data_IF_913852107033
#
_entry.id   IF_913852107033
#
_cell.length_a   1.000
_cell.length_b   1.000
_cell.length_c   1.000
_cell.angle_alpha   90.00
_cell.angle_beta   90.00
_cell.angle_gamma   90.00
#
_symmetry.space_group_name_H-M   'P 1'
#
loop_
_entity.id
_entity.type
_entity.pdbx_description
1 polymer ?
#
# COMPACT_ATOMS: atom_id res chain seq x y z
N UNK A 1 77.98 -20.92 -35.40
CA UNK A 1 78.07 -20.30 -34.42
C UNK A 1 76.26 -19.51 -33.09
N UNK A 2 75.85 -20.53 -32.68
CA UNK A 2 76.10 -20.97 -31.35
C UNK A 2 75.59 -20.13 -30.52
N UNK A 3 74.59 -20.60 -29.19
CA UNK A 3 73.99 -20.18 -27.80
C UNK A 3 72.67 -19.56 -28.30
N UNK A 4 71.31 -20.04 -27.49
CA UNK A 4 71.46 -20.29 -26.27
C UNK A 4 71.47 -19.39 -25.15
N UNK A 5 69.81 -19.13 -24.57
CA UNK A 5 69.54 -19.11 -23.17
C UNK A 5 68.02 -19.10 -22.76
N UNK A 6 68.01 -20.18 -22.42
CA UNK A 6 66.62 -20.76 -21.65
C UNK A 6 65.80 -19.45 -20.50
N UNK A 7 64.89 -18.85 -21.27
CA UNK A 7 64.05 -18.00 -20.07
C UNK A 7 63.05 -19.26 -18.80
N UNK A 8 63.79 -19.32 -17.67
CA UNK A 8 62.96 -19.42 -16.55
C UNK A 8 61.64 -18.86 -16.10
N UNK A 9 60.47 -19.45 -16.49
CA UNK A 9 59.40 -18.90 -16.16
C UNK A 9 59.21 -19.20 -14.15
N UNK A 10 59.42 -18.41 -13.68
CA UNK A 10 58.83 -18.80 -12.24
C UNK A 10 57.52 -18.00 -11.74
N UNK A 11 57.00 -19.25 -11.48
CA UNK A 11 55.63 -18.55 -10.95
C UNK A 11 55.64 -18.43 -9.09
N UNK A 12 55.48 -17.23 -8.96
CA UNK A 12 55.16 -16.70 -7.61
C UNK A 12 53.64 -16.85 -7.33
N UNK A 13 53.52 -17.99 -6.63
CA UNK A 13 52.26 -18.33 -5.51
C UNK A 13 51.86 -17.29 -4.72
N UNK A 14 51.49 -16.20 -5.16
CA UNK A 14 51.03 -15.26 -3.57
C UNK A 14 50.16 -16.24 -2.92
N UNK A 15 49.47 -16.96 -1.76
CA UNK A 15 48.92 -17.63 -1.03
C UNK A 15 48.25 -15.97 -0.26
N UNK A 16 47.07 -15.69 -0.59
CA UNK A 16 45.96 -15.37 0.21
C UNK A 16 45.73 -15.72 1.59
N UNK A 17 45.40 -15.23 2.42
CA UNK A 17 45.25 -15.71 3.89
C UNK A 17 43.87 -15.15 4.09
N UNK A 18 42.86 -15.30 3.66
CA UNK A 18 41.99 -14.81 4.21
C UNK A 18 41.14 -15.05 5.60
N UNK A 19 41.37 -14.05 6.44
CA UNK A 19 40.52 -14.27 7.70
C UNK A 19 39.16 -13.64 7.78
N UNK A 20 39.00 -14.99 8.53
CA UNK A 20 37.21 -14.84 7.88
C UNK A 20 36.44 -14.54 9.72
N UNK A 21 36.40 -13.13 9.23
CA UNK A 21 35.57 -12.67 11.09
C UNK A 21 34.44 -13.05 10.92
N UNK A 22 33.64 -13.83 12.33
CA UNK A 22 32.74 -14.47 12.51
C UNK A 22 31.95 -13.11 12.69
N UNK A 23 30.78 -12.86 11.75
CA UNK A 23 30.04 -11.91 12.19
C UNK A 23 29.36 -12.37 12.69
N UNK A 24 28.70 -11.57 14.20
CA UNK A 24 27.73 -12.21 14.61
C UNK A 24 26.09 -12.10 13.77
N UNK A 25 25.56 -12.73 14.02
CA UNK A 25 24.22 -13.18 13.65
C UNK A 25 23.26 -12.12 13.96
N UNK A 26 22.32 -11.19 13.57
CA UNK A 26 21.78 -10.37 13.68
C UNK A 26 20.54 -11.02 14.28
N UNK A 27 19.87 -10.38 15.37
CA UNK A 27 18.55 -11.11 16.53
C UNK A 27 17.48 -10.51 15.45
N UNK A 28 16.46 -11.86 15.04
CA UNK A 28 15.39 -10.97 14.07
C UNK A 28 14.84 -10.05 14.58
N UNK A 29 14.80 -8.87 14.29
CA UNK A 29 14.02 -8.08 14.82
C UNK A 29 12.78 -8.35 14.56
N UNK A 30 11.82 -8.21 15.31
CA UNK A 30 10.66 -8.58 15.16
C UNK A 30 9.66 -7.55 14.64
N UNK A 31 9.11 -7.68 13.31
CA UNK A 31 8.24 -6.73 13.09
C UNK A 31 7.42 -5.91 13.72
N UNK A 32 7.62 -4.81 13.72
CA UNK A 32 6.69 -4.04 14.64
C UNK A 32 5.38 -4.10 14.20
N UNK A 33 4.43 -4.67 14.56
CA UNK A 33 3.13 -4.79 14.22
C UNK A 33 3.00 -3.20 13.91
N UNK A 34 2.51 -3.38 12.56
CA UNK A 34 1.61 -2.41 12.03
C UNK A 34 0.06 -1.67 12.81
N UNK A 35 0.33 -0.93 12.95
CA UNK A 35 -0.76 0.17 13.79
C UNK A 35 -1.28 0.98 12.77
N UNK A 36 -2.92 1.06 12.95
CA UNK A 36 -3.74 1.99 12.18
C UNK A 36 -4.22 1.11 10.88
N UNK A 37 -4.14 -0.59 10.91
CA UNK A 37 -4.76 -0.31 9.88
C UNK A 37 -6.53 -1.05 9.63
N UNK A 38 -7.43 -0.53 10.46
CA UNK A 38 -8.29 -0.49 10.37
C UNK A 38 -8.74 0.53 10.31
N UNK A 39 -10.07 0.62 8.85
CA UNK A 39 -10.62 1.85 8.54
C UNK A 39 -12.36 1.63 8.64
N UNK A 40 -12.90 2.88 8.37
CA UNK A 40 -13.99 2.79 8.64
C UNK A 40 -14.84 3.46 7.54
N UNK A 41 -16.24 2.77 7.32
CA UNK A 41 -16.75 3.88 6.20
C UNK A 41 -18.19 4.16 7.00
N UNK A 42 -18.82 5.58 7.25
CA UNK A 42 -20.03 5.99 7.85
C UNK A 42 -21.07 6.40 7.18
N UNK A 43 -20.45 7.73 6.24
CA UNK A 43 -20.90 8.32 5.51
C UNK A 43 -19.88 8.92 4.13
N UNK A 44 -20.19 10.06 3.33
CA UNK A 44 -19.48 10.72 2.53
C UNK A 44 -18.89 11.81 3.34
N UNK A 45 -18.85 12.17 4.96
CA UNK A 45 -17.90 12.92 5.25
C UNK A 45 -17.24 12.76 6.29
N UNK A 46 -17.47 10.93 6.60
CA UNK A 46 -16.93 10.24 7.80
C UNK A 46 -16.26 8.90 7.63
N UNK A 47 -15.86 8.87 6.81
CA UNK A 47 -14.80 7.87 6.67
C UNK A 47 -12.95 7.51 6.37
N UNK A 48 -12.41 6.48 6.07
CA UNK A 48 -11.12 6.38 5.62
C UNK A 48 -10.95 5.76 4.68
N UNK A 49 -9.54 6.40 4.41
CA UNK A 49 -9.01 5.41 3.22
C UNK A 49 -7.49 4.90 3.56
N UNK A 50 -7.29 3.92 3.21
CA UNK A 50 -5.53 3.08 3.01
C UNK A 50 -4.92 3.70 2.12
N UNK A 51 -3.61 4.23 2.61
CA UNK A 51 -2.42 5.00 2.04
C UNK A 51 -1.25 4.36 2.35
N UNK A 52 0.13 4.70 1.89
CA UNK A 52 1.35 3.99 1.82
C UNK A 52 1.43 5.20 3.35
N UNK A 53 2.14 4.38 4.24
CA UNK A 53 2.38 5.02 5.78
C UNK A 53 3.67 6.49 5.50
N UNK A 54 3.94 6.85 4.20
CA UNK A 54 4.69 7.70 4.29
C UNK A 54 4.35 8.96 2.94
N UNK A 55 4.52 10.17 3.42
CA UNK A 55 4.24 10.82 2.23
C UNK A 55 4.98 10.26 0.90
N UNK A 56 4.11 11.04 -0.21
CA UNK A 56 4.22 10.71 -1.39
C UNK A 56 4.73 8.93 -2.04
N UNK A 57 4.56 8.08 -0.81
CA UNK A 57 4.49 6.94 -1.18
C UNK A 57 4.17 6.39 -2.42
N UNK A 58 4.31 5.08 -3.04
CA UNK A 58 3.90 5.05 -4.47
C UNK A 58 2.58 3.52 -3.93
N UNK A 59 1.64 3.81 -4.46
CA UNK A 59 0.49 3.37 -4.34
C UNK A 59 1.05 1.54 -4.21
N UNK A 60 1.07 1.33 -5.10
CA UNK A 60 1.68 -0.50 -5.76
C UNK A 60 2.83 -1.14 -4.70
N UNK A 61 3.39 0.15 -5.18
CA UNK A 61 4.46 -0.21 -3.57
C UNK A 61 4.26 -0.66 -2.42
N UNK A 62 3.29 -0.25 -1.71
CA UNK A 62 3.18 -0.25 -0.41
C UNK A 62 1.82 -0.72 -0.13
N UNK A 63 1.28 -1.86 -1.20
CA UNK A 63 -0.01 -2.48 -0.85
C UNK A 63 0.38 -3.48 0.75
N UNK A 64 1.44 -4.28 0.93
CA UNK A 64 1.53 -4.94 1.69
C UNK A 64 1.78 -4.26 3.44
N UNK A 65 1.98 -2.51 3.14
CA UNK A 65 2.02 -2.16 4.24
C UNK A 65 0.99 -0.66 4.77
N UNK A 66 -0.07 -0.51 3.92
CA UNK A 66 -1.06 0.50 3.79
C UNK A 66 -1.03 0.92 5.32
N UNK A 67 -1.47 1.54 5.76
CA UNK A 67 -2.22 2.21 6.94
C UNK A 67 -3.47 3.09 6.30
N UNK A 68 -4.70 3.09 7.74
CA UNK A 68 -5.81 3.94 7.09
C UNK A 68 -5.31 5.50 7.98
N UNK A 69 -5.94 5.95 7.15
CA UNK A 69 -6.18 7.49 7.32
C UNK A 69 -7.66 7.92 7.42
N UNK A 70 -8.08 9.06 8.12
CA UNK A 70 -9.77 8.92 8.38
C UNK A 70 -9.64 9.84 8.39
N UNK A 71 -11.12 11.16 7.52
CA UNK A 71 -11.47 12.22 7.25
C UNK A 71 -11.48 13.27 8.76
N UNK A 72 -11.34 12.34 9.61
CA UNK A 72 -11.27 13.03 10.95
C UNK A 72 -10.88 11.81 11.81
N UNK A 73 -10.83 11.98 13.26
CA UNK A 73 -10.41 10.75 14.25
C UNK A 73 -11.71 10.09 14.59
N UNK A 74 -11.88 8.74 14.26
CA UNK A 74 -12.92 7.85 14.02
C UNK A 74 -12.84 6.66 15.26
N UNK A 75 -13.78 6.43 16.32
CA UNK A 75 -13.69 5.76 17.40
C UNK A 75 -13.62 4.54 16.98
N UNK A 76 -14.46 3.86 15.23
CA UNK A 76 -13.93 2.69 14.80
C UNK A 76 -12.32 2.81 14.24
N UNK A 77 -12.16 3.09 13.81
CA UNK A 77 -10.49 2.88 13.48
C UNK A 77 -9.77 3.69 14.29
N UNK A 78 -9.18 2.97 15.54
CA UNK A 78 -8.50 3.74 16.51
C UNK A 78 -6.99 3.44 16.02
N UNK A 79 -6.49 4.57 15.76
CA UNK A 79 -4.84 4.44 15.24
C UNK A 79 -4.45 4.83 13.75
N UNK A 80 -5.57 5.32 13.31
CA UNK A 80 -5.78 5.55 11.63
C UNK A 80 -5.35 6.87 11.78
N UNK A 81 -4.43 7.47 11.00
CA UNK A 81 -4.29 8.72 10.65
C UNK A 81 -4.94 9.73 10.45
N UNK A 82 -5.51 11.30 9.99
CA UNK A 82 -6.21 11.68 9.37
C UNK A 82 -5.99 12.44 7.80
N UNK A 83 -6.55 12.09 7.36
CA UNK A 83 -6.10 12.51 5.97
C UNK A 83 -5.96 14.37 5.79
N UNK A 84 -4.80 14.35 5.39
CA UNK A 84 -4.55 16.06 5.30
C UNK A 84 -5.89 16.86 4.30
N UNK A 85 -6.08 18.54 4.70
CA UNK A 85 -7.04 19.11 4.63
C UNK A 85 -6.66 19.18 3.20
N UNK A 86 -7.80 19.61 2.56
CA UNK A 86 -8.36 19.42 1.17
C UNK A 86 -7.56 18.07 0.38
N UNK A 87 -7.19 17.36 0.65
CA UNK A 87 -6.98 15.81 0.29
C UNK A 87 -8.51 15.00 -0.26
N UNK A 88 -9.34 14.86 0.05
CA UNK A 88 -10.35 14.92 -0.52
C UNK A 88 -11.58 16.02 -1.15
N UNK A 89 -11.43 16.02 -2.18
CA UNK A 89 -12.47 17.04 -3.28
C UNK A 89 -13.66 16.85 -3.73
N UNK A 90 -14.28 15.03 -3.81
CA UNK A 90 -15.40 15.01 -3.89
C UNK A 90 -15.54 13.81 -3.32
N UNK A 91 -17.25 13.07 -2.51
CA UNK A 91 -16.92 12.34 -1.91
C UNK A 91 -18.87 11.74 -2.16
N UNK A 92 -18.97 10.57 -2.71
CA UNK A 92 -20.52 10.28 -2.73
C UNK A 92 -20.57 8.94 -2.29
N UNK A 93 -21.12 8.90 -1.29
CA UNK A 93 -21.64 7.33 -0.19
C UNK A 93 -22.93 7.39 -0.99
N UNK A 94 -22.87 5.45 -1.00
CA UNK A 94 -24.07 4.74 -1.46
C UNK A 94 -24.54 3.69 -0.12
N UNK A 95 -24.99 3.20 0.21
CA UNK A 95 -25.39 2.17 1.24
C UNK A 95 -26.33 1.32 0.42
N UNK A 96 -26.14 -0.24 0.18
CA UNK A 96 -26.59 -1.09 -0.13
C UNK A 96 -26.81 -2.02 0.82
N UNK A 97 -28.34 -1.79 1.96
CA UNK A 97 -28.41 -2.81 2.69
C UNK A 97 -29.04 -4.19 2.16
N UNK A 98 -29.38 -4.42 1.24
CA UNK A 98 -29.88 -5.75 0.60
C UNK A 98 -28.49 -7.20 0.03
N UNK A 99 -27.28 -6.08 -0.09
CA UNK A 99 -26.02 -6.42 -0.41
C UNK A 99 -25.34 -6.40 0.92
N UNK A 100 -25.60 -5.92 1.70
CA UNK A 100 -24.66 -5.67 2.86
C UNK A 100 -23.51 -5.17 2.85
N UNK A 101 -23.51 -4.14 1.95
CA UNK A 101 -22.27 -2.77 1.63
C UNK A 101 -21.99 -1.62 1.72
N UNK A 102 -21.26 -0.67 2.22
CA UNK A 102 -21.17 0.60 1.97
C UNK A 102 -19.92 1.13 1.10
N UNK A 103 -20.24 2.41 0.36
CA UNK A 103 -19.14 2.50 -0.36
C UNK A 103 -19.00 3.96 -0.52
N UNK A 104 -17.92 4.69 -0.89
CA UNK A 104 -17.50 5.81 -0.55
C UNK A 104 -16.67 5.81 -2.40
N UNK A 105 -17.19 6.70 -3.23
CA UNK A 105 -16.28 7.37 -4.62
C UNK A 105 -15.81 8.24 -4.31
N UNK A 106 -14.65 9.07 -5.19
CA UNK A 106 -14.75 10.32 -5.13
C UNK A 106 -13.20 10.34 -5.82
N UNK A 107 -13.19 12.48 -6.23
CA UNK A 107 -11.97 12.82 -6.23
C UNK A 107 -10.99 13.65 -5.19
N UNK A 108 -9.82 13.49 -5.39
CA UNK A 108 -8.83 13.83 -4.40
C UNK A 108 -7.94 14.60 -4.96
N UNK A 109 -7.15 15.52 -3.91
CA UNK A 109 -6.38 16.53 -4.65
C UNK A 109 -4.67 15.36 -3.95
N UNK A 110 -4.30 14.73 -5.00
CA UNK A 110 -3.50 14.15 -4.52
C UNK A 110 -1.97 15.04 -4.09
N UNK A 111 -1.31 16.12 -4.23
CA UNK A 111 -0.79 16.79 -4.20
C UNK A 111 -0.60 16.74 -2.25
N UNK A 112 -2.04 17.10 -2.10
CA UNK A 112 -1.39 17.15 -0.54
C UNK A 112 -1.29 15.98 0.44
N UNK A 113 -1.41 14.71 -0.26
CA UNK A 113 -0.05 13.84 0.05
C UNK A 113 0.81 13.23 -0.98
N UNK A 114 1.39 14.46 -1.44
CA UNK A 114 2.52 14.04 -2.35
C UNK A 114 2.58 12.61 -3.34
N UNK A 115 1.02 12.19 -3.79
CA UNK A 115 1.25 11.11 -4.61
C UNK A 115 1.31 11.55 -5.91
N UNK A 116 2.60 10.43 -6.68
CA UNK A 116 3.16 10.89 -7.97
C UNK A 116 2.15 11.24 -8.87
N UNK A 117 1.70 12.01 -10.06
CA UNK A 117 0.71 12.33 -11.09
C UNK A 117 1.39 11.10 -11.69
N UNK A 118 2.11 10.14 -12.15
CA UNK A 118 2.97 8.96 -13.03
C UNK A 118 1.68 7.88 -12.39
N UNK A 119 2.15 8.02 -11.15
CA UNK A 119 1.77 6.68 -10.00
C UNK A 119 0.11 5.96 -10.95
N UNK A 120 0.36 4.88 -11.66
CA UNK A 120 -1.28 4.36 -12.09
C UNK A 120 -1.89 3.37 -10.50
N UNK A 121 -1.56 3.48 -9.30
CA UNK A 121 -2.13 3.32 -8.44
C UNK A 121 -1.89 1.86 -8.34
N UNK A 122 -2.87 1.42 -7.02
CA UNK A 122 -3.24 -0.22 -6.72
C UNK A 122 -4.52 -0.32 -6.19
N UNK A 123 -4.64 -1.63 -5.51
CA UNK A 123 -5.25 -1.96 -4.97
C UNK A 123 -5.15 -2.37 -3.14
N UNK A 124 -5.96 -1.88 -2.07
CA UNK A 124 -5.71 -2.18 -0.98
C UNK A 124 -6.88 -3.33 -0.85
N UNK A 125 -6.85 -4.24 0.23
CA UNK A 125 -7.94 -5.67 0.14
C UNK A 125 -7.34 -6.39 1.84
N UNK A 126 -8.36 -7.25 2.27
CA UNK A 126 -8.24 -8.07 3.04
C UNK A 126 -6.50 -8.60 3.18
N UNK A 127 -5.81 -8.91 1.87
CA UNK A 127 -4.97 -9.80 1.36
C UNK A 127 -3.45 -8.79 1.54
N UNK A 128 -3.97 -7.20 1.30
CA UNK A 128 -2.55 -6.45 1.35
C UNK A 128 -3.44 -4.81 1.67
N UNK A 129 -2.82 -4.69 2.61
CA UNK A 129 -1.71 -5.34 4.16
C UNK A 129 -2.46 -6.20 4.91
N UNK A 130 -1.36 -7.28 4.89
CA UNK A 130 -2.18 -8.56 5.98
C UNK A 130 -2.69 -7.68 7.24
N UNK A 131 -4.12 -8.40 7.35
CA UNK A 131 -4.57 -7.80 8.85
C UNK A 131 -5.12 -6.43 8.92
N UNK A 132 -5.27 -5.88 8.13
CA UNK A 132 -6.36 -4.63 7.62
C UNK A 132 -7.35 -5.18 7.51
N UNK A 133 -8.76 -4.18 7.92
CA UNK A 133 -10.26 -4.30 7.96
C UNK A 133 -10.79 -3.16 7.81
N UNK A 134 -11.99 -3.20 7.25
CA UNK A 134 -12.89 -2.08 7.54
C UNK A 134 -14.19 -2.65 8.44
N UNK A 135 -14.22 -1.96 9.51
CA UNK A 135 -14.93 -1.60 10.77
C UNK A 135 -16.27 -2.04 10.34
N UNK A 136 -16.68 -3.30 11.14
CA UNK A 136 -17.90 -3.48 11.01
C UNK A 136 -18.13 -4.56 9.88
N UNK A 137 -17.55 -4.70 9.01
CA UNK A 137 -17.24 -5.63 7.61
C UNK A 137 -16.71 -6.62 7.44
N UNK A 138 -16.55 -7.57 6.61
CA UNK A 138 -15.25 -9.03 6.76
C UNK A 138 -14.59 -8.50 5.66
N UNK A 139 -14.79 -7.85 4.67
CA UNK A 139 -13.92 -7.40 3.55
C UNK A 139 -14.69 -6.07 3.25
N UNK A 140 -13.16 -5.76 2.48
CA UNK A 140 -13.09 -4.13 1.63
C UNK A 140 -12.13 -4.83 0.61
N UNK A 141 -12.72 -3.50 -0.67
CA UNK A 141 -11.64 -3.10 -1.51
C UNK A 141 -11.75 -1.82 -1.95
N UNK A 142 -10.45 -1.08 -1.59
CA UNK A 142 -9.88 0.13 -2.26
C UNK A 142 -9.24 0.15 -3.21
N UNK A 143 -9.41 1.09 -4.16
CA UNK A 143 -8.29 1.55 -4.80
C UNK A 143 -8.42 3.15 -5.22
N UNK A 144 -7.24 3.42 -5.32
CA UNK A 144 -6.39 5.20 -5.56
C UNK A 144 -5.45 5.13 -6.58
N UNK A 145 -6.11 6.06 -7.11
CA UNK A 145 -5.46 6.06 -8.76
C UNK A 145 -5.08 8.20 -8.48
N UNK A 146 -3.83 7.78 -8.18
CA UNK A 146 -3.32 9.17 -8.15
C UNK A 146 -3.33 9.77 -9.80
N UNK A 147 -2.89 9.18 -11.18
CA UNK A 147 -2.84 9.62 -12.06
C UNK A 147 -3.96 10.38 -12.56
N UNK A 148 -5.18 9.58 -12.19
CA UNK A 148 -6.38 10.45 -12.65
C UNK A 148 -7.00 10.91 -11.31
N UNK A 149 -6.42 11.62 -10.10
CA UNK A 149 -7.11 11.92 -9.04
C UNK A 149 -8.20 11.45 -8.57
N UNK A 150 -8.22 9.89 -8.40
CA UNK A 150 -9.42 9.38 -7.81
C UNK A 150 -9.51 8.47 -7.04
N UNK A 151 -10.59 8.59 -6.37
CA UNK A 151 -10.35 6.70 -5.38
C UNK A 151 -11.60 6.39 -5.05
N UNK A 152 -11.66 4.88 -4.57
CA UNK A 152 -13.34 4.79 -4.20
C UNK A 152 -13.10 3.10 -3.68
N UNK A 153 -13.59 3.00 -1.99
CA UNK A 153 -13.24 2.07 -1.35
C UNK A 153 -15.07 1.75 -1.16
N UNK A 154 -15.07 0.20 -1.23
CA UNK A 154 -16.18 -0.48 -0.75
C UNK A 154 -15.88 -1.18 0.62
N UNK A 155 -16.83 -1.40 1.45
CA UNK A 155 -16.63 -2.65 2.71
C UNK A 155 -18.25 -2.86 2.69
N UNK A 156 -17.74 -4.98 3.08
CA UNK A 156 -18.87 -5.10 2.46
C UNK A 156 -19.06 -6.90 3.52
N UNK A 157 -20.25 -7.10 3.55
CA UNK A 157 -20.00 -8.36 4.68
C UNK A 157 -19.86 -9.51 3.75
N UNK A 158 -20.30 -9.38 2.11
CA UNK A 158 -19.81 -10.95 1.88
C UNK A 158 -18.44 -10.73 0.54
N UNK A 159 -17.55 -11.76 0.46
CA UNK A 159 -16.61 -11.60 -0.68
C UNK A 159 -17.01 -11.23 -1.82
N UNK A 160 -18.35 -11.54 -2.22
CA UNK A 160 -19.10 -12.13 -3.73
C UNK A 160 -19.11 -10.25 -4.29
N UNK A 161 -19.57 -9.09 -2.86
CA UNK A 161 -19.90 -7.78 -3.94
C UNK A 161 -18.84 -6.94 -3.32
N UNK A 162 -17.42 -7.55 -2.68
CA UNK A 162 -16.41 -6.75 -2.98
C UNK A 162 -14.69 -7.48 -3.78
N UNK A 163 -14.79 -6.81 -5.10
CA UNK A 163 -14.28 -7.20 -6.11
C UNK A 163 -12.63 -7.28 -5.94
N UNK A 164 -12.01 -8.20 -5.58
CA UNK A 164 -10.80 -8.17 -5.21
C UNK A 164 -9.93 -8.40 -6.10
N UNK A 165 -8.56 -8.78 -6.62
CA UNK A 165 -7.70 -8.85 -7.37
C UNK A 165 -8.17 -8.09 -9.07
N UNK A 166 -8.32 -6.73 -9.08
CA UNK A 166 -8.21 -6.20 -10.27
C UNK A 166 -7.56 -4.89 -10.20
N UNK A 167 -6.65 -4.89 -9.65
CA UNK A 167 -5.60 -3.72 -9.22
C UNK A 167 -5.41 -2.79 -10.61
N UNK A 168 -5.08 -3.46 -11.78
CA UNK A 168 -4.97 -2.32 -12.78
C UNK A 168 -6.36 -2.12 -13.76
N UNK A 169 -7.91 -2.20 -12.69
CA UNK A 169 -8.80 -1.93 -14.02
C UNK A 169 -9.05 -0.82 -13.28
N UNK A 170 -9.06 -0.35 -12.15
CA UNK A 170 -9.10 1.17 -11.55
C UNK A 170 -10.90 1.36 -11.27
N UNK A 171 -11.06 2.14 -10.59
CA UNK A 171 -12.43 2.33 -9.53
C UNK A 171 -13.66 2.63 -10.43
N UNK A 172 -13.22 3.18 -12.03
CA UNK A 172 -14.64 2.61 -12.27
C UNK A 172 -14.82 1.79 -13.04
N UNK A 173 -14.25 0.97 -13.12
CA UNK A 173 -14.56 -0.24 -13.70
C UNK A 173 -15.03 -0.96 -12.51
N UNK A 174 -14.21 -1.41 -10.98
CA UNK A 174 -14.34 -2.41 -10.28
C UNK A 174 -15.71 -1.96 -9.48
N UNK A 175 -15.53 -0.84 -9.18
CA UNK A 175 -16.95 -0.34 -8.76
C UNK A 175 -17.84 0.88 -8.67
N UNK A 176 -17.65 1.42 -9.96
CA UNK A 176 -18.92 2.01 -10.72
C UNK A 176 -18.81 3.39 -9.70
N UNK A 177 -20.18 3.92 -9.65
CA UNK A 177 -20.04 5.02 -8.99
C UNK A 177 -19.96 6.79 -9.70
N UNK A 178 -19.76 7.47 -8.68
CA UNK A 178 -19.52 9.05 -9.17
C UNK A 178 -18.17 9.63 -8.78
N UNK A 179 -17.40 10.07 -9.55
CA UNK A 179 -16.29 10.39 -9.42
C UNK A 179 -16.36 11.85 -9.86
#
# INVERSE_FOLDING_TARGET
MLFSKSLLVSTLLLAVVSTATAGKAAKPVKSAKVTGQIGTIKNNKDFCLFLPPMYGGNIAANEDRAVAFCTKAMPEAPKAGILPAGFIKTANFVRNTQAGWVQVTGTMDRSKYGLDPKDGGGQYDIKAPVGSKCAGYNHYVELIEPDSNIYCIRCCKEKKDCPVGKSTYGCKKVLGGVY
#
